data_IF_219869210474
#
_entry.id   IF_219869210474
#
_cell.length_a   1.000
_cell.length_b   1.000
_cell.length_c   1.000
_cell.angle_alpha   90.00
_cell.angle_beta   90.00
_cell.angle_gamma   90.00
#
_symmetry.space_group_name_H-M   'P 1'
#
loop_
_entity.id
_entity.type
_entity.pdbx_description
1 polymer ?
#
# COMPACT_ATOMS: atom_id res chain seq x y z
N UNK A 1 4.94 27.89 -5.37
CA UNK A 1 5.10 27.06 -6.29
C UNK A 1 5.50 25.64 -6.11
N UNK A 2 5.27 24.65 -7.00
CA UNK A 2 5.27 23.33 -6.32
C UNK A 2 6.33 22.68 -6.87
N UNK A 3 7.00 21.98 -5.79
CA UNK A 3 8.60 21.88 -5.45
C UNK A 3 8.78 20.12 -5.09
N UNK A 4 7.67 19.47 -5.20
CA UNK A 4 7.73 17.90 -5.11
C UNK A 4 6.67 16.99 -5.34
N UNK A 5 7.10 15.80 -5.73
CA UNK A 5 5.71 14.59 -5.75
C UNK A 5 5.93 14.06 -4.72
N UNK A 6 4.49 13.80 -4.56
CA UNK A 6 4.15 12.51 -3.65
C UNK A 6 3.13 11.92 -4.28
N UNK A 7 3.85 10.43 -4.25
CA UNK A 7 3.21 9.29 -5.02
C UNK A 7 2.40 8.20 -4.63
N UNK A 8 1.54 7.74 -4.80
CA UNK A 8 1.15 6.12 -3.80
C UNK A 8 1.95 5.09 -5.04
N UNK A 9 2.23 4.10 -3.94
CA UNK A 9 2.81 2.93 -4.85
C UNK A 9 1.89 1.76 -5.43
N UNK A 10 1.44 1.14 -4.67
CA UNK A 10 0.54 -0.22 -5.70
C UNK A 10 -1.05 0.46 -6.43
N UNK A 11 -1.21 0.06 -7.05
CA UNK A 11 -2.03 1.14 -8.01
C UNK A 11 -1.92 2.41 -8.75
N UNK A 12 -0.52 2.74 -8.38
CA UNK A 12 -0.23 4.43 -9.24
C UNK A 12 0.95 3.88 -9.63
N UNK A 13 2.44 3.06 -9.43
CA UNK A 13 3.24 2.76 -9.61
C UNK A 13 3.12 0.92 -10.14
N UNK A 14 3.25 0.46 -9.37
CA UNK A 14 2.94 -0.63 -9.80
C UNK A 14 1.22 -1.05 -9.87
N UNK A 15 1.61 -2.29 -10.32
CA UNK A 15 0.12 -3.51 -10.68
C UNK A 15 -0.70 -3.37 -9.34
N UNK A 16 -1.60 -3.65 -9.67
CA UNK A 16 -2.78 -4.37 -7.97
C UNK A 16 -2.65 -5.97 -8.09
N UNK A 17 -2.34 -6.12 -9.31
CA UNK A 17 -2.66 -7.77 -9.67
C UNK A 17 -1.22 -8.31 -10.39
N UNK A 18 -0.93 -9.66 -9.78
CA UNK A 18 0.71 -10.49 -10.31
C UNK A 18 -0.01 -11.80 -10.25
N UNK A 19 1.34 -12.16 -11.08
CA UNK A 19 1.15 -13.83 -10.82
C UNK A 19 1.28 -14.54 -9.44
N UNK A 20 2.11 -13.40 -8.69
CA UNK A 20 1.94 -13.93 -6.69
C UNK A 20 0.48 -14.06 -6.55
N UNK A 21 -0.01 -12.96 -6.46
CA UNK A 21 -1.43 -12.67 -5.39
C UNK A 21 -2.39 -14.11 -6.70
N UNK A 22 -2.24 -14.63 -7.28
CA UNK A 22 -2.74 -15.50 -8.53
C UNK A 22 -2.29 -16.10 -7.57
N UNK A 23 -1.17 -17.17 -7.34
CA UNK A 23 -0.72 -18.23 -7.08
C UNK A 23 -1.63 -18.08 -4.92
N UNK A 24 -1.36 -17.22 -4.09
CA UNK A 24 -1.72 -17.09 -3.24
C UNK A 24 -2.79 -17.47 -3.27
N UNK A 25 -4.22 -16.66 -3.95
CA UNK A 25 -5.39 -16.86 -4.10
C UNK A 25 -5.82 -18.18 -4.09
N UNK A 26 -5.49 -18.77 -5.21
CA UNK A 26 -5.35 -20.35 -5.83
C UNK A 26 -5.05 -21.31 -4.50
N UNK A 27 -3.94 -21.08 -3.53
CA UNK A 27 -3.93 -21.91 -2.83
C UNK A 27 -4.84 -21.42 -1.77
N UNK A 28 -5.45 -20.94 -1.36
CA UNK A 28 -6.29 -20.13 -0.07
C UNK A 28 -7.78 -20.91 -0.80
N UNK A 29 -8.17 -20.65 -2.00
CA UNK A 29 -9.33 -21.43 -2.68
C UNK A 29 -9.20 -23.11 -2.10
N UNK A 30 -8.26 -24.12 -2.61
CA UNK A 30 -7.56 -25.26 -2.61
C UNK A 30 -7.62 -25.66 -0.96
N UNK A 31 -7.41 -24.59 0.11
CA UNK A 31 -7.35 -24.83 1.23
C UNK A 31 -8.75 -24.23 2.56
N UNK A 32 -9.62 -23.75 1.64
CA UNK A 32 -10.80 -23.32 1.86
C UNK A 32 -12.43 -24.19 1.22
N UNK A 33 -12.31 -25.73 1.21
CA UNK A 33 -13.22 -26.08 0.04
C UNK A 33 -14.29 -25.63 0.17
N UNK A 34 -14.84 -24.55 1.01
CA UNK A 34 -16.91 -24.48 0.99
C UNK A 34 -16.85 -22.94 -0.01
N UNK A 35 -15.53 -22.47 -0.05
CA UNK A 35 -15.47 -21.15 -0.15
C UNK A 35 -15.25 -20.69 -1.79
N UNK A 36 -15.56 -19.36 -2.08
CA UNK A 36 -14.89 -19.20 -3.55
C UNK A 36 -13.68 -18.09 -3.18
N UNK A 37 -13.10 -18.03 -4.53
CA UNK A 37 -12.22 -17.01 -4.21
C UNK A 37 -12.41 -15.58 -3.72
N UNK A 38 -14.05 -15.42 -4.77
CA UNK A 38 -14.71 -13.79 -4.29
C UNK A 38 -15.21 -13.93 -2.80
N UNK A 39 -15.56 -14.87 -2.17
CA UNK A 39 -15.81 -14.71 -0.96
C UNK A 39 -14.28 -14.71 0.14
N UNK A 40 -13.53 -15.23 -0.10
CA UNK A 40 -12.41 -15.09 0.78
C UNK A 40 -11.53 -13.51 0.75
N UNK A 41 -11.58 -13.34 -0.63
CA UNK A 41 -11.07 -11.64 -0.54
C UNK A 41 -11.72 -10.98 -0.56
N UNK A 42 -13.13 -11.02 -0.64
CA UNK A 42 -14.11 -9.93 -0.06
C UNK A 42 -14.00 -9.73 1.34
N UNK A 43 -13.81 -10.97 1.80
CA UNK A 43 -13.55 -11.26 3.58
C UNK A 43 -12.26 -10.93 4.02
N UNK A 44 -11.15 -11.33 2.80
CA UNK A 44 -9.98 -10.66 3.93
C UNK A 44 -9.63 -9.05 3.58
N UNK A 45 -10.36 -8.71 2.51
CA UNK A 45 -10.21 -7.22 2.08
C UNK A 45 -10.99 -6.39 3.13
N UNK A 46 -12.10 -6.78 3.70
CA UNK A 46 -12.90 -5.97 4.92
C UNK A 46 -12.05 -6.03 5.58
N UNK A 47 -11.67 -7.30 6.17
CA UNK A 47 -11.34 -7.57 7.55
C UNK A 47 -9.78 -6.44 7.60
N UNK A 48 -9.01 -6.30 6.63
CA UNK A 48 -7.93 -5.96 6.17
C UNK A 48 -7.97 -4.40 6.76
N UNK A 49 -8.98 -3.77 5.93
CA UNK A 49 -9.37 -2.43 6.26
C UNK A 49 -9.91 -2.19 7.41
N UNK A 50 -10.38 -2.97 8.20
CA UNK A 50 -11.18 -2.74 9.44
C UNK A 50 -9.85 -2.53 10.46
N UNK A 51 -8.63 -3.79 10.22
CA UNK A 51 -7.79 -3.28 11.11
C UNK A 51 -7.08 -2.62 11.25
N UNK A 52 -6.77 -1.89 9.65
CA UNK A 52 -5.50 -0.87 9.22
C UNK A 52 -6.21 0.74 9.97
N UNK A 53 -8.00 0.59 10.23
CA UNK A 53 -8.34 1.26 10.65
C UNK A 53 -7.87 1.65 11.91
N UNK A 54 -8.46 0.17 12.96
CA UNK A 54 -7.81 -0.16 14.12
C UNK A 54 -6.50 0.33 14.80
N UNK A 55 -5.42 -0.12 13.90
CA UNK A 55 -3.81 0.08 14.11
C UNK A 55 -3.10 1.03 13.61
N UNK A 56 -3.74 2.62 13.89
CA UNK A 56 -3.51 3.30 13.45
C UNK A 56 -2.75 4.38 15.04
N UNK A 57 -1.55 5.10 14.91
CA UNK A 57 -1.07 5.97 16.06
C UNK A 57 -0.28 5.21 17.13
N UNK A 58 -0.54 5.24 18.67
CA UNK A 58 -0.10 4.36 19.59
C UNK A 58 -0.43 2.76 19.41
N UNK A 59 -1.32 2.12 18.85
CA UNK A 59 -1.33 0.45 18.53
C UNK A 59 -0.99 0.35 17.29
N UNK A 60 -0.27 1.24 16.30
CA UNK A 60 0.49 0.81 15.31
C UNK A 60 1.20 -0.64 15.18
N UNK A 61 0.67 -1.15 14.06
CA UNK A 61 1.36 -2.53 14.15
C UNK A 61 2.14 -2.39 11.99
N UNK A 62 2.75 -3.15 12.00
CA UNK A 62 3.28 -2.94 10.38
C UNK A 62 1.82 -3.35 9.53
N UNK A 63 2.06 -3.25 8.12
CA UNK A 63 1.34 -3.94 7.26
C UNK A 63 0.88 -5.69 7.46
N UNK A 64 2.45 -6.25 7.17
CA UNK A 64 2.61 -7.20 7.48
C UNK A 64 1.68 -8.21 8.67
N UNK A 65 1.96 -7.34 9.83
CA UNK A 65 1.30 -8.01 10.91
C UNK A 65 -0.38 -7.94 10.92
N UNK A 66 -0.69 -7.26 10.10
CA UNK A 66 -2.05 -6.57 9.83
C UNK A 66 -2.70 -7.36 9.07
N UNK A 67 -1.82 -7.98 7.74
CA UNK A 67 -2.28 -8.82 6.90
C UNK A 67 -2.25 -10.63 7.49
N UNK A 68 -1.17 -10.88 8.54
CA UNK A 68 -0.89 -11.86 9.18
C UNK A 68 -2.66 -12.64 9.79
N UNK A 69 -2.81 -11.02 10.68
CA UNK A 69 -4.14 -11.41 11.52
C UNK A 69 -5.25 -11.30 10.61
N UNK A 70 -5.07 -10.62 9.41
CA UNK A 70 -6.66 -10.40 8.46
C UNK A 70 -6.77 -11.99 7.95
N UNK A 71 -5.45 -12.72 7.87
CA UNK A 71 -5.37 -14.59 7.38
C UNK A 71 -6.00 -15.40 8.94
N UNK A 72 -5.48 -15.22 10.53
CA UNK A 72 -6.23 -15.53 11.05
C UNK A 72 -8.12 -15.01 11.36
N UNK A 73 -8.02 -13.72 10.72
CA UNK A 73 -10.06 -13.78 11.14
C UNK A 73 -10.73 -14.65 9.86
N UNK A 74 -9.61 -14.85 8.52
CA UNK A 74 -10.57 -15.39 7.47
C UNK A 74 -10.16 -17.19 8.26
N UNK A 75 -9.28 -17.74 8.48
CA UNK A 75 -9.21 -18.54 9.30
C UNK A 75 -10.62 -18.90 9.99
N UNK A 76 -10.73 -18.36 10.90
CA UNK A 76 -11.37 -18.56 12.21
C UNK A 76 -13.22 -18.30 11.38
N UNK A 77 -13.21 -17.69 10.41
CA UNK A 77 -14.93 -17.36 10.14
C UNK A 77 -14.91 -18.08 8.73
N UNK A 78 -14.36 -18.51 8.47
CA UNK A 78 -14.42 -19.15 6.39
C UNK A 78 -14.10 -20.74 6.52
N UNK A 79 -13.18 -21.28 7.83
CA UNK A 79 -12.73 -22.48 7.84
C UNK A 79 -12.06 -22.25 6.61
N UNK A 80 -10.88 -21.41 6.21
CA UNK A 80 -9.11 -21.67 5.73
C UNK A 80 -8.51 -22.43 6.32
N UNK A 81 -7.99 -23.44 5.90
CA UNK A 81 -6.72 -24.34 6.67
C UNK A 81 -5.02 -23.92 6.29
N UNK A 82 -4.16 -23.80 6.87
CA UNK A 82 -3.63 -23.63 6.94
C UNK A 82 -2.60 -22.63 7.78
N UNK A 83 -1.47 -22.18 7.56
CA UNK A 83 -0.59 -20.98 8.33
C UNK A 83 -1.02 -19.68 7.80
N UNK A 84 -1.16 -18.75 8.66
CA UNK A 84 -1.78 -17.23 8.32
C UNK A 84 -0.33 -16.91 7.69
N UNK A 85 1.35 -17.13 8.41
CA UNK A 85 2.13 -16.34 8.29
C UNK A 85 2.74 -17.06 6.64
N UNK A 86 2.67 -18.10 6.38
CA UNK A 86 3.06 -18.84 4.94
C UNK A 86 2.01 -17.76 3.56
N UNK A 87 0.86 -18.05 4.56
CA UNK A 87 -0.16 -16.75 3.65
C UNK A 87 0.30 -15.33 3.18
N UNK A 88 0.55 -14.67 4.63
CA UNK A 88 1.51 -13.39 4.59
C UNK A 88 2.70 -13.42 3.80
N UNK A 89 3.60 -14.36 4.07
CA UNK A 89 4.55 -14.25 3.30
C UNK A 89 4.64 -14.58 1.62
N UNK A 90 3.60 -15.34 1.34
CA UNK A 90 3.33 -15.30 -0.23
C UNK A 90 2.91 -13.31 -0.62
N UNK A 91 1.70 -13.16 0.00
CA UNK A 91 1.67 -11.73 -0.12
C UNK A 91 2.56 -10.62 -0.13
N UNK A 92 3.93 -10.99 0.90
CA UNK A 92 4.89 -10.12 0.42
C UNK A 92 5.91 -10.47 -0.81
N UNK A 93 5.78 -11.52 -1.30
CA UNK A 93 6.39 -12.40 -2.79
C UNK A 93 5.23 -10.85 -3.28
N UNK A 94 3.92 -11.01 -3.54
CA UNK A 94 3.07 -10.02 -4.54
C UNK A 94 4.02 -8.24 -3.94
N UNK A 95 3.69 -8.05 -2.79
CA UNK A 95 4.18 -6.63 -2.41
C UNK A 95 5.87 -6.10 -3.28
N UNK A 96 6.51 -7.18 -3.46
CA UNK A 96 8.25 -6.99 -3.79
C UNK A 96 8.46 -7.10 -5.17
N UNK A 97 7.36 -8.14 -5.78
CA UNK A 97 7.86 -8.53 -7.12
C UNK A 97 6.65 -7.98 -8.32
N UNK A 98 5.78 -7.23 -7.95
CA UNK A 98 4.60 -6.68 -8.81
C UNK A 98 5.36 -5.55 -9.76
N UNK A 99 5.09 -5.77 -11.47
CA UNK A 99 5.55 -4.92 -12.10
C UNK A 99 5.04 -3.99 -11.97
N UNK A 100 5.97 -3.03 -12.71
CA UNK A 100 5.56 -1.13 -12.71
C UNK A 100 4.62 -1.13 -13.69
N UNK A 101 3.81 0.21 -13.87
CA UNK A 101 3.20 0.36 -15.13
C UNK A 101 4.17 0.84 -15.85
N UNK A 102 3.76 0.95 -17.21
CA UNK A 102 5.04 1.61 -18.29
C UNK A 102 5.18 2.68 -18.27
N UNK A 103 4.55 3.58 -18.05
CA UNK A 103 4.27 4.68 -17.77
C UNK A 103 5.02 5.96 -16.30
N UNK A 104 5.27 4.92 -15.81
CA UNK A 104 5.70 4.86 -14.17
C UNK A 104 7.30 4.85 -14.62
N UNK A 105 7.97 4.35 -15.64
CA UNK A 105 9.76 4.62 -16.21
C UNK A 105 9.38 5.61 -16.61
N UNK A 106 8.73 6.40 -17.43
CA UNK A 106 8.45 7.53 -18.12
C UNK A 106 8.79 8.70 -17.50
N UNK A 107 7.41 8.53 -16.19
CA UNK A 107 7.38 9.51 -15.63
C UNK A 107 8.80 9.66 -14.50
N UNK A 108 9.11 9.13 -13.97
CA UNK A 108 10.79 8.83 -13.14
C UNK A 108 12.21 9.51 -14.04
N UNK A 109 11.88 9.28 -15.23
CA UNK A 109 13.15 9.88 -16.48
C UNK A 109 12.57 11.40 -16.84
N UNK A 110 11.73 11.61 -16.69
CA UNK A 110 10.72 13.27 -17.11
C UNK A 110 10.58 14.41 -16.02
N UNK A 111 10.39 13.58 -14.54
CA UNK A 111 10.04 14.57 -13.94
C UNK A 111 11.37 15.20 -13.49
N UNK A 112 11.26 16.46 -13.36
CA UNK A 112 12.59 17.41 -12.44
C UNK A 112 12.53 17.27 -11.43
N UNK A 113 11.31 17.29 -10.73
CA UNK A 113 11.03 17.73 -9.13
C UNK A 113 11.25 16.21 -8.16
N UNK A 114 11.76 16.43 -7.20
CA UNK A 114 12.13 15.17 -6.56
C UNK A 114 10.49 14.32 -6.23
N UNK A 115 10.91 13.10 -6.34
CA UNK A 115 9.67 12.35 -6.17
C UNK A 115 9.60 11.24 -4.77
N UNK A 116 8.89 11.72 -3.99
CA UNK A 116 8.55 10.64 -2.71
C UNK A 116 7.08 10.14 -2.90
N UNK A 117 7.52 8.56 -2.61
CA UNK A 117 6.49 8.09 -2.54
C UNK A 117 6.08 8.15 -0.78
N UNK A 118 4.62 8.26 -0.91
CA UNK A 118 3.31 7.59 0.47
C UNK A 118 2.50 6.16 0.09
N UNK A 119 3.15 5.20 0.88
CA UNK A 119 2.59 4.29 1.10
C UNK A 119 1.93 3.52 2.41
N UNK A 120 0.96 2.53 2.49
CA UNK A 120 0.65 1.75 3.29
C UNK A 120 1.47 0.61 3.67
N UNK A 121 2.13 0.28 2.73
CA UNK A 121 2.70 -0.89 3.23
C UNK A 121 4.01 -0.83 3.86
N UNK A 122 4.86 -1.64 4.13
CA UNK A 122 6.12 -1.37 4.95
C UNK A 122 7.40 -1.51 3.92
N UNK A 123 7.97 -0.40 4.86
CA UNK A 123 9.57 -0.11 4.09
C UNK A 123 10.10 -1.00 3.19
N UNK A 124 10.38 -2.56 3.95
CA UNK A 124 11.23 -3.15 3.15
C UNK A 124 10.80 -3.64 2.07
N UNK A 125 9.70 -3.90 1.62
CA UNK A 125 9.02 -4.24 0.65
C UNK A 125 8.93 -3.36 -0.63
N UNK A 126 8.87 -1.86 -0.43
CA UNK A 126 8.56 -1.22 -1.45
C UNK A 126 10.39 -0.66 -1.76
N UNK A 127 11.07 -0.92 -0.82
CA UNK A 127 12.55 -0.91 -1.28
C UNK A 127 13.29 -1.88 -2.19
N UNK A 128 12.23 -3.38 -1.87
CA UNK A 128 13.29 -4.26 -2.63
C UNK A 128 12.24 -3.94 -3.88
N UNK A 129 11.12 -3.69 -3.78
CA UNK A 129 10.32 -3.20 -5.51
C UNK A 129 10.98 -2.08 -5.89
N UNK A 130 11.24 -0.93 -5.44
CA UNK A 130 11.61 0.01 -6.18
C UNK A 130 13.23 -0.32 -6.55
N UNK A 131 14.02 -0.93 -6.08
CA UNK A 131 15.51 -1.22 -6.47
C UNK A 131 15.40 -2.26 -7.31
N UNK A 132 14.56 -3.69 -7.68
CA UNK A 132 14.35 -4.52 -8.43
C UNK A 132 13.65 -3.81 -9.76
N UNK A 133 12.86 -2.57 -9.81
CA UNK A 133 12.58 -1.84 -10.85
C UNK A 133 13.64 -0.61 -11.15
N UNK A 134 14.56 -0.46 -10.70
CA UNK A 134 15.60 0.48 -11.11
C UNK A 134 14.66 1.73 -10.51
N UNK A 135 13.92 1.82 -10.35
CA UNK A 135 13.12 3.29 -9.90
C UNK A 135 13.62 4.04 -8.90
N UNK A 136 14.02 5.43 -8.56
CA UNK A 136 14.95 5.83 -7.63
C UNK A 136 14.37 6.67 -6.84
N UNK A 137 13.43 6.39 -5.96
CA UNK A 137 12.31 7.83 -5.64
C UNK A 137 13.22 8.40 -4.96
N UNK A 138 13.49 10.31 -3.97
CA UNK A 138 14.09 10.76 -3.30
C UNK A 138 13.90 10.46 -2.00
N UNK A 139 12.74 9.81 -1.62
CA UNK A 139 12.61 8.55 -0.26
C UNK A 139 11.29 8.03 -0.22
N UNK A 140 11.16 7.13 0.12
CA UNK A 140 9.74 5.96 0.55
C UNK A 140 9.46 6.64 1.99
N UNK A 141 8.24 6.97 1.72
CA UNK A 141 7.46 7.55 3.36
C UNK A 141 6.20 6.19 3.52
N UNK A 142 7.12 5.50 4.73
CA UNK A 142 5.61 4.39 4.74
C UNK A 142 4.97 4.15 6.02
N UNK A 143 4.07 3.84 6.22
CA UNK A 143 3.21 3.53 7.13
C UNK A 143 4.52 3.18 8.39
N UNK A 144 5.62 2.87 8.59
CA UNK A 144 6.03 2.54 9.67
C UNK A 144 6.72 3.86 10.20
N UNK A 145 7.26 4.56 9.01
CA UNK A 145 7.52 6.09 9.87
C UNK A 145 6.56 6.79 10.35
N UNK A 146 5.50 6.61 9.55
CA UNK A 146 4.28 8.08 9.78
C UNK A 146 3.77 7.04 11.13
N UNK A 147 3.34 6.18 11.75
CA UNK A 147 2.54 5.46 12.40
C UNK A 147 1.06 5.47 12.40
N UNK A 148 1.05 5.56 10.69
CA UNK A 148 -0.52 5.76 10.65
C UNK A 148 -0.83 5.19 9.14
N UNK A 149 -2.10 4.79 8.71
CA UNK A 149 -2.06 4.41 7.68
C UNK A 149 -2.93 5.71 6.56
N UNK A 150 -2.79 5.37 5.12
CA UNK A 150 -4.02 6.43 4.73
C UNK A 150 -5.21 5.81 4.49
N UNK A 151 -6.29 6.07 4.73
CA UNK A 151 -6.94 7.59 4.52
C UNK A 151 -6.38 8.59 5.86
N UNK A 152 -5.90 8.24 6.81
CA UNK A 152 -5.53 9.14 8.23
C UNK A 152 -5.03 10.52 7.62
N UNK A 153 -5.68 11.65 7.99
CA UNK A 153 -4.95 12.80 7.44
C UNK A 153 -3.54 13.03 8.43
N UNK A 154 -3.02 12.44 9.53
CA UNK A 154 -1.83 12.31 10.49
C UNK A 154 -0.85 11.65 9.17
N UNK A 155 -1.14 10.74 8.34
CA UNK A 155 -0.17 10.08 7.37
C UNK A 155 0.04 11.18 6.21
N UNK A 156 -0.78 11.89 5.83
CA UNK A 156 -0.05 13.06 4.92
C UNK A 156 0.29 14.37 5.61
N UNK A 157 0.26 14.49 6.70
CA UNK A 157 0.47 15.29 8.12
C UNK A 157 1.91 15.63 8.14
N UNK A 158 2.43 13.73 8.58
CA UNK A 158 4.23 13.56 8.97
C UNK A 158 4.61 13.38 7.67
N UNK A 159 4.03 12.68 6.52
CA UNK A 159 4.66 12.92 5.12
C UNK A 159 5.46 14.60 5.34
N UNK A 160 4.50 15.43 5.63
CA UNK A 160 5.02 16.81 5.00
C UNK A 160 5.89 17.49 6.06
N UNK A 161 5.97 16.77 7.18
CA UNK A 161 7.04 17.11 8.13
C UNK A 161 8.30 16.29 7.81
N UNK A 162 8.08 15.01 7.23
CA UNK A 162 9.36 14.52 6.40
C UNK A 162 10.16 14.85 5.68
N UNK A 163 9.34 15.51 4.38
CA UNK A 163 9.67 16.24 3.21
C UNK A 163 10.51 17.20 3.77
N UNK A 164 9.72 18.35 5.15
CA UNK A 164 9.90 20.12 5.25
C UNK A 164 9.22 20.96 4.25
N UNK A 165 7.88 20.72 3.88
CA UNK A 165 7.22 21.79 2.37
C UNK A 165 6.00 21.42 3.29
N UNK A 166 5.55 22.56 2.58
CA UNK A 166 4.21 22.99 3.00
C UNK A 166 3.19 22.35 1.37
N UNK A 167 1.99 22.21 2.35
CA UNK A 167 0.69 20.90 1.58
C UNK A 167 0.98 22.06 0.01
N UNK A 168 0.77 23.19 -0.10
CA UNK A 168 0.41 23.88 -1.79
C UNK A 168 2.08 24.04 -1.94
N UNK A 169 2.87 23.16 -1.76
CA UNK A 169 4.53 22.89 -1.95
C UNK A 169 4.57 21.67 -2.68
N UNK A 170 3.59 20.46 -2.90
CA UNK A 170 3.71 19.63 -3.02
C UNK A 170 2.18 18.91 -3.93
N UNK A 171 2.70 18.18 -4.92
CA UNK A 171 1.19 17.47 -5.32
C UNK A 171 1.30 16.03 -5.13
N UNK A 172 0.07 15.47 -5.13
CA UNK A 172 -0.42 13.95 -4.35
C UNK A 172 -0.66 13.34 -5.90
N UNK A 173 -0.30 12.05 -6.41
CA UNK A 173 -0.81 11.22 -6.84
C UNK A 173 -1.12 10.16 -6.59
N UNK A 174 -2.42 9.47 -7.05
CA UNK A 174 -2.82 8.25 -6.50
C UNK A 174 -4.37 7.56 -7.09
N UNK A 175 -4.42 6.67 -7.23
CA UNK A 175 -5.54 5.54 -7.70
C UNK A 175 -6.86 5.42 -6.96
N UNK A 176 -6.90 5.67 -5.72
CA UNK A 176 -7.99 5.22 -4.63
C UNK A 176 -8.67 6.86 -4.05
N UNK A 177 -9.81 7.26 -4.64
CA UNK A 177 -10.83 8.57 -4.50
C UNK A 177 -10.49 8.21 -2.72
N UNK A 178 -10.44 7.60 -1.86
CA UNK A 178 -10.75 7.37 -0.38
C UNK A 178 -9.49 7.72 0.34
N UNK A 179 -9.04 6.95 -0.41
CA UNK A 179 -7.14 6.73 0.51
C UNK A 179 -6.40 8.00 0.29
N UNK A 180 -6.65 8.16 -1.25
CA UNK A 180 -5.81 8.81 -1.69
C UNK A 180 -5.68 10.49 -1.76
N UNK A 181 -6.80 10.60 -2.58
CA UNK A 181 -7.23 12.27 -3.50
C UNK A 181 -8.09 12.83 -2.34
N UNK A 182 -9.17 12.40 -1.74
CA UNK A 182 -9.97 12.80 -0.06
C UNK A 182 -9.09 12.96 0.70
N UNK A 183 -8.31 12.72 0.77
CA UNK A 183 -7.39 12.69 2.28
C UNK A 183 -6.29 13.44 1.74
N UNK A 184 -5.52 13.32 0.93
CA UNK A 184 -4.20 14.36 0.38
C UNK A 184 -5.39 16.01 0.51
N UNK A 185 -6.52 15.93 -0.14
CA UNK A 185 -7.33 17.74 -0.31
C UNK A 185 -7.55 17.92 1.43
N UNK A 186 -8.03 16.84 2.08
CA UNK A 186 -8.03 17.37 3.52
C UNK A 186 -6.93 18.29 4.46
N UNK A 187 -5.79 18.17 4.02
CA UNK A 187 -4.68 18.49 4.89
C UNK A 187 -4.52 19.62 3.61
N UNK A 188 -4.65 19.96 2.28
CA UNK A 188 -4.18 20.97 1.47
C UNK A 188 -3.95 20.57 0.27
N UNK A 189 -3.10 19.04 0.07
CA UNK A 189 -2.14 18.99 -0.69
C UNK A 189 -3.09 19.44 -2.26
N UNK A 190 -2.50 19.72 -3.51
CA UNK A 190 -3.17 19.62 -4.62
C UNK A 190 -3.41 18.11 -4.97
N UNK A 191 -3.84 16.85 -5.41
CA UNK A 191 -4.59 16.29 -5.42
C UNK A 191 -4.51 15.92 -6.89
N UNK A 192 -3.99 14.71 -8.02
CA UNK A 192 -4.35 14.27 -9.21
C UNK A 192 -4.56 12.45 -8.73
N UNK A 193 -5.93 11.99 -9.63
CA UNK A 193 -6.70 11.44 -9.86
C UNK A 193 -5.85 10.30 -11.28
N UNK A 194 -5.60 9.11 -11.02
CA UNK A 194 -5.12 8.16 -11.90
C UNK A 194 -6.00 6.77 -12.59
#
# INVERSE_FOLDING_TARGET
MIKAVLIDHMGTLVYEQSEYLEKLMSECVKNCPDCDSQTITKYWFTKHDELLKKYNGENYKTEYQIACEAFECTKAELGLLGDSQHYTDMLAEHWKNTPAFDDAYDFFAKCQLPIYILTNNDTKYVEESMNRLELQPKAIISSEMTHYYKPAKEAFEKALEIIGLDAQEVIYIGDSLGKDILAAQEVGIQPYFI
#
